data_IF_679008398793
#
_entry.id   IF_679008398793
#
_cell.length_a   1.000
_cell.length_b   1.000
_cell.length_c   1.000
_cell.angle_alpha   90.00
_cell.angle_beta   90.00
_cell.angle_gamma   90.00
#
_symmetry.space_group_name_H-M   'P 1'
#
loop_
_entity.id
_entity.type
_entity.pdbx_description
1 polymer ?
#
# COMPACT_ATOMS: atom_id res chain seq x y z
N UNK A 1 13.33 -20.29 -34.62
CA UNK A 1 12.43 -19.14 -33.40
C UNK A 1 13.65 -20.29 -31.85
N UNK A 2 14.46 -19.11 -31.36
CA UNK A 2 15.18 -19.90 -30.13
C UNK A 2 14.55 -20.29 -29.53
N UNK A 3 14.35 -21.34 -28.21
CA UNK A 3 13.58 -21.97 -27.32
C UNK A 3 13.92 -21.00 -25.82
N UNK A 4 13.32 -20.40 -25.76
CA UNK A 4 13.62 -19.84 -24.34
C UNK A 4 13.96 -20.28 -22.98
N UNK A 5 15.00 -19.38 -22.40
CA UNK A 5 15.71 -19.68 -21.38
C UNK A 5 15.25 -20.98 -20.29
N UNK A 6 15.27 -21.68 -19.90
CA UNK A 6 14.65 -22.42 -19.09
C UNK A 6 14.35 -21.65 -17.46
N UNK A 7 15.62 -20.32 -17.51
CA UNK A 7 15.45 -19.26 -16.18
C UNK A 7 14.30 -18.44 -16.54
N UNK A 8 13.87 -17.99 -17.58
CA UNK A 8 12.69 -16.82 -18.51
C UNK A 8 11.79 -18.13 -17.91
N UNK A 9 11.71 -18.97 -18.75
CA UNK A 9 10.37 -19.92 -18.43
C UNK A 9 9.76 -20.69 -16.96
N UNK A 10 10.65 -20.54 -16.42
CA UNK A 10 10.78 -20.55 -14.75
C UNK A 10 9.74 -19.20 -14.05
N UNK A 11 10.27 -18.34 -14.53
CA UNK A 11 10.38 -16.96 -14.18
C UNK A 11 8.77 -16.52 -14.41
N UNK A 12 8.56 -16.82 -15.98
CA UNK A 12 7.49 -16.60 -16.46
C UNK A 12 6.24 -17.09 -15.53
N UNK A 13 6.59 -18.30 -15.20
CA UNK A 13 5.75 -19.36 -15.05
C UNK A 13 5.29 -19.09 -13.33
N UNK A 14 6.15 -18.65 -12.52
CA UNK A 14 6.03 -18.25 -11.73
C UNK A 14 5.39 -16.85 -11.18
N UNK A 15 5.47 -16.03 -12.11
CA UNK A 15 4.72 -14.72 -12.00
C UNK A 15 3.12 -15.02 -12.32
N UNK A 16 2.85 -16.07 -13.30
CA UNK A 16 1.46 -16.22 -13.80
C UNK A 16 0.78 -16.83 -12.55
N UNK A 17 1.66 -17.80 -11.83
CA UNK A 17 1.03 -18.23 -10.22
C UNK A 17 0.24 -17.07 -9.46
N UNK A 18 1.78 -15.79 -9.11
CA UNK A 18 1.20 -15.06 -8.39
C UNK A 18 -0.20 -14.30 -9.31
N UNK A 19 0.14 -14.06 -9.95
CA UNK A 19 -1.53 -13.10 -10.82
C UNK A 19 -2.44 -14.25 -10.49
N UNK A 20 -2.51 -15.12 -10.82
CA UNK A 20 -3.46 -16.34 -10.44
C UNK A 20 -3.95 -16.42 -9.01
N UNK A 21 -3.04 -16.37 -8.07
CA UNK A 21 -2.94 -16.40 -6.71
C UNK A 21 -3.86 -14.87 -6.37
N UNK A 22 -3.12 -13.75 -6.99
CA UNK A 22 -3.79 -12.29 -6.31
C UNK A 22 -5.41 -12.50 -6.83
N UNK A 23 -5.49 -13.31 -7.87
CA UNK A 23 -6.90 -12.92 -8.59
C UNK A 23 -7.84 -13.63 -7.72
N UNK A 24 -7.76 -14.91 -6.96
CA UNK A 24 -8.20 -16.13 -6.22
C UNK A 24 -8.31 -15.56 -4.77
N UNK A 25 -7.12 -14.75 -4.37
CA UNK A 25 -7.58 -14.80 -3.15
C UNK A 25 -8.29 -13.20 -2.77
N UNK A 26 -8.15 -12.42 -3.90
CA UNK A 26 -9.12 -11.21 -4.02
C UNK A 26 -10.86 -12.00 -3.88
N UNK A 27 -11.20 -12.44 -4.63
CA UNK A 27 -11.95 -12.63 -4.79
C UNK A 27 -12.75 -13.57 -3.63
N UNK A 28 -11.87 -14.66 -2.86
CA UNK A 28 -12.63 -15.62 -1.98
C UNK A 28 -11.87 -15.19 -0.83
N UNK A 29 -10.78 -13.63 -0.51
CA UNK A 29 -10.19 -13.85 0.53
C UNK A 29 -8.76 -15.13 0.79
N UNK A 30 -8.03 -14.87 1.60
CA UNK A 30 -7.24 -15.86 2.25
C UNK A 30 -7.40 -17.34 2.22
N UNK A 31 -7.89 -16.82 3.80
CA UNK A 31 -8.81 -18.42 4.61
C UNK A 31 -9.07 -19.04 3.22
N UNK A 32 -10.19 -18.99 2.21
CA UNK A 32 -11.36 -19.93 1.78
C UNK A 32 -10.15 -20.18 0.40
N UNK A 33 -9.23 -19.83 -0.11
CA UNK A 33 -8.71 -20.34 -1.24
C UNK A 33 -7.69 -21.40 -0.80
N UNK A 34 -7.93 -22.50 -1.47
CA UNK A 34 -7.05 -23.59 -1.52
C UNK A 34 -5.77 -23.41 -2.61
N UNK A 35 -4.95 -23.90 -2.70
CA UNK A 35 -3.65 -24.30 -3.29
C UNK A 35 -4.51 -24.48 -4.72
N UNK A 36 -5.18 -25.98 -4.94
CA UNK A 36 -5.85 -26.18 -6.24
C UNK A 36 -6.49 -25.14 -6.79
N UNK A 37 -7.13 -24.40 -6.17
CA UNK A 37 -7.90 -22.89 -7.16
C UNK A 37 -6.67 -22.16 -8.10
N UNK A 38 -5.44 -22.40 -7.04
CA UNK A 38 -5.00 -21.41 -7.74
C UNK A 38 -4.02 -22.12 -8.93
N UNK A 39 -3.88 -23.31 -8.90
CA UNK A 39 -2.87 -24.36 -9.56
C UNK A 39 -4.28 -24.35 -10.99
N UNK A 40 -5.50 -24.28 -10.56
CA UNK A 40 -6.31 -24.10 -11.94
C UNK A 40 -6.74 -22.66 -12.22
N UNK A 41 -6.14 -22.03 -11.79
CA UNK A 41 -6.51 -20.08 -12.47
C UNK A 41 -5.04 -19.92 -12.78
N UNK A 42 -3.94 -20.38 -12.96
CA UNK A 42 -2.25 -20.33 -13.32
C UNK A 42 -2.21 -21.64 -14.18
N UNK A 43 -3.49 -22.71 -14.84
CA UNK A 43 -3.03 -23.25 -15.45
C UNK A 43 -2.21 -24.20 -15.31
N UNK A 44 -1.60 -25.06 -14.27
CA UNK A 44 -0.70 -25.74 -13.78
C UNK A 44 -1.77 -26.45 -13.45
N UNK A 45 -0.27 -27.58 -12.69
CA UNK A 45 -0.99 -28.74 -11.29
C UNK A 45 -0.44 -28.18 -10.21
N UNK A 46 -1.15 -28.78 -9.25
CA UNK A 46 -0.96 -28.41 -7.69
C UNK A 46 0.68 -28.60 -7.57
N UNK A 47 1.67 -29.88 -8.05
CA UNK A 47 2.79 -30.10 -8.03
C UNK A 47 3.71 -28.72 -8.79
N UNK A 48 3.41 -28.35 -9.74
CA UNK A 48 4.05 -26.72 -10.33
C UNK A 48 3.94 -26.47 -9.38
N UNK A 49 2.69 -25.65 -9.08
CA UNK A 49 2.70 -24.57 -7.71
C UNK A 49 4.01 -24.85 -6.65
N UNK A 50 3.92 -26.14 -5.81
CA UNK A 50 4.88 -26.50 -5.12
C UNK A 50 6.69 -26.71 -5.52
N UNK A 51 6.62 -26.62 -6.55
CA UNK A 51 7.70 -26.62 -6.97
C UNK A 51 8.17 -24.83 -7.32
N UNK A 52 7.55 -23.87 -6.76
CA UNK A 52 7.93 -22.12 -6.83
C UNK A 52 7.73 -21.72 -5.98
N UNK A 53 6.57 -22.30 -5.26
CA UNK A 53 6.07 -22.29 -4.12
C UNK A 53 5.80 -23.29 -3.07
N UNK A 54 6.50 -23.06 -1.53
CA UNK A 54 6.54 -24.53 -0.32
C UNK A 54 5.03 -24.94 0.24
N UNK A 55 4.58 -23.48 0.30
CA UNK A 55 2.86 -23.14 0.72
C UNK A 55 2.37 -22.37 0.15
N UNK A 56 1.27 -21.86 0.46
CA UNK A 56 0.00 -21.48 0.37
C UNK A 56 0.14 -19.80 1.06
N UNK A 57 0.76 -19.76 2.08
CA UNK A 57 1.95 -18.57 3.04
C UNK A 57 2.85 -18.30 2.15
N UNK A 58 3.54 -18.72 1.52
CA UNK A 58 4.33 -18.02 0.58
C UNK A 58 4.16 -17.59 -0.50
N UNK A 59 3.17 -18.12 -1.32
CA UNK A 59 2.54 -17.51 -2.10
C UNK A 59 2.06 -16.02 -1.82
N UNK A 60 1.64 -15.49 -0.57
CA UNK A 60 0.71 -14.57 -0.23
C UNK A 60 1.93 -13.82 0.56
N UNK A 61 3.12 -13.97 0.88
CA UNK A 61 4.10 -13.16 1.08
C UNK A 61 4.68 -12.81 0.16
N UNK A 62 4.89 -13.41 -1.16
CA UNK A 62 5.74 -12.89 -2.04
C UNK A 62 4.88 -12.06 -3.15
N UNK A 63 3.45 -11.69 -2.77
CA UNK A 63 2.42 -11.28 -3.01
C UNK A 63 2.44 -9.84 -2.63
N UNK A 64 2.34 -10.41 -1.02
CA UNK A 64 2.34 -8.85 -0.52
C UNK A 64 3.80 -7.90 -0.76
N UNK A 65 4.67 -8.39 -0.70
CA UNK A 65 5.96 -7.97 -0.74
C UNK A 65 6.06 -7.39 -2.45
N UNK A 66 5.76 -7.94 -3.40
CA UNK A 66 5.61 -7.47 -4.87
C UNK A 66 4.63 -6.17 -4.92
N UNK A 67 3.65 -6.35 -3.96
CA UNK A 67 2.83 -5.24 -4.50
C UNK A 67 3.55 -4.45 -3.53
N UNK A 68 3.32 -4.18 -2.58
CA UNK A 68 4.56 -2.86 -1.76
C UNK A 68 6.02 -2.16 -2.64
N UNK A 69 6.43 -3.49 -3.18
CA UNK A 69 7.60 -2.67 -3.55
C UNK A 69 7.09 -2.20 -4.93
N UNK A 70 5.97 -2.28 -6.07
CA UNK A 70 5.23 -1.77 -6.90
C UNK A 70 4.72 -0.47 -6.24
N UNK A 71 4.40 -0.33 -4.83
CA UNK A 71 3.77 0.82 -4.83
C UNK A 71 4.99 1.68 -4.06
N UNK A 72 6.02 1.46 -3.70
CA UNK A 72 7.28 2.09 -3.16
C UNK A 72 7.63 2.80 -4.71
N UNK A 73 8.07 2.12 -5.67
CA UNK A 73 8.64 2.10 -6.62
C UNK A 73 7.54 3.87 -7.45
N UNK A 74 6.42 3.30 -7.07
CA UNK A 74 5.55 4.94 -7.79
C UNK A 74 5.50 5.72 -7.20
N UNK A 75 6.02 5.72 -5.95
CA UNK A 75 6.46 7.14 -4.94
C UNK A 75 7.62 7.42 -5.27
N UNK A 76 8.53 6.59 -5.02
CA UNK A 76 9.93 7.07 -5.21
C UNK A 76 9.99 7.84 -6.66
N UNK A 77 9.50 7.33 -7.51
CA UNK A 77 9.52 8.07 -8.82
C UNK A 77 8.26 9.40 -8.70
N UNK A 78 7.47 9.31 -8.41
CA UNK A 78 6.92 10.82 -7.99
C UNK A 78 7.49 11.74 -7.47
N UNK A 79 8.38 10.95 -6.31
CA UNK A 79 9.02 12.05 -5.37
C UNK A 79 9.74 12.32 -6.44
N UNK A 80 11.17 11.67 -7.08
CA UNK A 80 11.91 12.27 -7.78
C UNK A 80 11.38 13.25 -9.03
N UNK A 81 10.63 13.45 -9.46
CA UNK A 81 10.66 14.63 -10.36
C UNK A 81 9.91 15.68 -9.57
N UNK A 82 10.39 16.01 -7.70
CA UNK A 82 9.74 17.15 -7.57
C UNK A 82 11.56 17.63 -6.85
N UNK A 83 11.68 19.27 -6.43
CA UNK A 83 13.17 18.98 -6.38
C UNK A 83 12.76 20.16 -4.46
N UNK A 84 11.35 20.21 -4.25
CA UNK A 84 11.43 21.06 -2.81
C UNK A 84 10.37 19.83 -1.99
N UNK A 85 11.27 19.74 -0.47
CA UNK A 85 10.89 18.50 0.20
C UNK A 85 9.41 18.62 0.39
N UNK A 86 8.60 19.85 0.86
CA UNK A 86 7.25 19.81 0.78
C UNK A 86 6.43 19.49 -0.58
N UNK A 87 6.66 19.78 -1.54
CA UNK A 87 6.71 19.00 -2.75
C UNK A 87 6.36 17.50 -3.02
N UNK A 88 7.86 16.97 -2.37
CA UNK A 88 8.11 15.67 -2.19
C UNK A 88 7.13 14.91 -1.54
N UNK A 89 6.68 15.35 0.01
CA UNK A 89 5.72 14.94 0.59
C UNK A 89 4.43 14.86 -0.05
N UNK A 90 4.11 15.94 -0.44
CA UNK A 90 2.96 16.09 -1.02
C UNK A 90 2.73 14.95 -2.50
N UNK A 91 3.87 14.72 -3.36
CA UNK A 91 3.54 13.51 -4.11
C UNK A 91 3.28 12.00 -3.63
N UNK A 92 4.17 12.27 -2.67
CA UNK A 92 4.17 10.52 -2.06
C UNK A 92 2.50 10.45 -1.46
N UNK A 93 2.30 11.23 -0.74
CA UNK A 93 1.04 11.11 0.19
C UNK A 93 -0.54 10.86 -1.40
N UNK A 94 0.20 11.85 -2.44
CA UNK A 94 -0.91 11.64 -3.78
C UNK A 94 -1.06 10.37 -4.23
N UNK A 95 0.26 10.11 -4.17
CA UNK A 95 0.72 8.88 -5.25
C UNK A 95 0.34 7.80 -4.60
N UNK A 96 0.01 7.44 -3.28
CA UNK A 96 0.12 6.77 -2.33
C UNK A 96 -1.51 6.03 -2.44
N UNK A 97 -2.62 7.68 -2.27
CA UNK A 97 -4.22 7.58 -2.35
C UNK A 97 -4.24 7.06 -3.59
N UNK A 98 -3.78 8.05 -5.00
CA UNK A 98 -4.41 7.24 -6.41
C UNK A 98 -3.94 6.07 -6.64
N UNK A 99 -3.00 5.19 -5.72
CA UNK A 99 -2.58 3.93 -6.70
C UNK A 99 -3.52 3.02 -6.14
N UNK A 100 -4.26 3.33 -4.46
CA UNK A 100 -4.86 2.27 -3.61
C UNK A 100 -6.18 2.89 -4.36
N UNK A 101 -6.74 3.76 -4.71
CA UNK A 101 -8.14 4.13 -5.55
C UNK A 101 -8.62 3.49 -6.86
N UNK A 102 -7.41 3.25 -7.29
CA UNK A 102 -6.87 2.96 -8.85
C UNK A 102 -6.81 0.94 -8.61
N UNK A 103 -6.38 1.26 -7.66
CA UNK A 103 -6.30 -0.63 -7.27
C UNK A 103 -7.24 -1.18 -6.17
N UNK A 104 -8.44 -1.08 -5.50
CA UNK A 104 -8.94 -1.20 -4.45
C UNK A 104 -8.82 -2.82 -3.64
N UNK A 105 -9.20 -3.56 -5.35
CA UNK A 105 -9.25 -5.24 -4.61
C UNK A 105 -7.90 -5.64 -4.17
N UNK A 106 -7.16 -4.89 -4.89
CA UNK A 106 -5.39 -5.04 -4.45
C UNK A 106 -5.02 -4.42 -3.10
N UNK A 107 -5.39 -3.04 -2.74
CA UNK A 107 -5.39 -2.46 -1.13
C UNK A 107 -6.15 -3.32 -0.28
N UNK A 108 -7.75 -3.60 -0.61
CA UNK A 108 -8.22 -4.67 0.17
C UNK A 108 -7.42 -6.14 0.68
N UNK A 109 -6.85 -6.65 0.10
CA UNK A 109 -5.70 -7.58 -0.05
C UNK A 109 -4.64 -7.41 0.78
N UNK A 110 -3.83 -5.80 0.78
CA UNK A 110 -2.90 -5.81 2.04
C UNK A 110 -3.01 -5.06 3.35
N UNK A 111 -4.20 -4.83 3.20
CA UNK A 111 -4.75 -3.70 4.42
C UNK A 111 -5.87 -4.44 5.23
N UNK A 112 -6.76 -5.38 4.71
CA UNK A 112 -7.40 -5.90 5.21
C UNK A 112 -7.70 -7.60 5.45
N UNK A 113 -7.25 -8.06 4.41
CA UNK A 113 -7.35 -10.05 4.68
C UNK A 113 -5.96 -10.23 5.25
N UNK A 114 -4.81 -9.35 5.07
CA UNK A 114 -3.41 -9.78 6.41
C UNK A 114 -4.13 -9.66 7.52
N UNK A 115 -4.94 -8.78 7.99
CA UNK A 115 -5.17 -8.62 9.42
C UNK A 115 -6.22 -9.67 9.66
N UNK A 116 -7.49 -10.61 8.47
CA UNK A 116 -8.12 -11.60 8.35
C UNK A 116 -7.53 -12.66 8.81
N UNK A 117 -5.67 -12.99 8.08
CA UNK A 117 -5.15 -13.88 8.07
C UNK A 117 -4.48 -14.61 9.21
N UNK A 118 -4.40 -13.73 10.20
CA UNK A 118 -4.21 -13.84 11.43
C UNK A 118 -2.77 -14.25 12.27
N UNK A 119 -2.44 -14.75 13.53
CA UNK A 119 -1.00 -14.70 13.35
C UNK A 119 -0.10 -14.81 12.85
N UNK A 120 -0.02 -15.75 11.70
CA UNK A 120 1.10 -16.18 10.44
C UNK A 120 1.58 -14.92 9.88
N UNK A 121 1.17 -13.57 9.66
CA UNK A 121 1.39 -12.52 8.77
C UNK A 121 1.74 -11.54 9.60
N UNK A 122 1.18 -11.70 10.92
CA UNK A 122 1.93 -10.38 11.89
C UNK A 122 2.96 -9.85 11.65
N UNK A 123 4.31 -10.84 11.45
CA UNK A 123 5.70 -9.88 11.73
C UNK A 123 5.92 -9.67 10.10
N UNK A 124 5.41 -10.22 9.14
CA UNK A 124 4.99 -9.35 7.65
C UNK A 124 4.30 -8.34 7.91
N UNK A 125 3.65 -7.67 8.34
CA UNK A 125 2.73 -7.16 8.22
C UNK A 125 3.52 -5.89 8.78
N UNK A 126 3.90 -6.06 10.33
CA UNK A 126 5.00 -5.43 11.08
C UNK A 126 5.96 -4.70 10.09
N UNK A 127 6.84 -5.61 9.63
CA UNK A 127 8.15 -5.55 8.54
C UNK A 127 7.64 -4.51 7.48
N UNK A 128 6.30 -4.71 7.01
CA UNK A 128 5.68 -3.88 5.73
C UNK A 128 5.68 -2.59 6.16
N UNK A 129 5.11 -2.50 7.67
CA UNK A 129 4.40 -0.69 8.14
C UNK A 129 5.84 -0.25 8.13
N UNK A 130 7.14 -0.91 8.93
CA UNK A 130 8.05 -0.51 9.39
C UNK A 130 8.95 0.10 8.27
N UNK A 131 8.49 -0.58 6.94
CA UNK A 131 9.21 -0.06 5.50
C UNK A 131 9.15 1.22 5.14
N UNK A 132 7.42 0.92 5.21
CA UNK A 132 6.55 2.78 5.30
C UNK A 132 7.47 3.70 5.80
N UNK A 133 7.12 2.99 7.49
CA UNK A 133 7.24 4.40 8.19
C UNK A 133 9.17 4.86 7.85
N UNK A 134 9.37 4.22 7.76
CA UNK A 134 10.89 4.36 6.98
C UNK A 134 11.25 5.28 6.29
N UNK A 135 10.67 4.87 5.00
CA UNK A 135 10.45 5.96 3.58
C UNK A 135 9.80 7.33 4.37
N UNK A 136 8.86 7.33 5.11
CA UNK A 136 8.48 8.71 4.92
C UNK A 136 9.17 9.43 6.50
N UNK A 137 9.77 8.54 7.04
CA UNK A 137 10.76 9.61 7.85
C UNK A 137 12.21 9.81 7.41
N UNK A 138 12.52 8.94 6.18
CA UNK A 138 13.73 10.00 5.38
C UNK A 138 13.41 11.23 4.80
N UNK A 139 12.14 11.32 4.04
CA UNK A 139 11.64 12.32 3.49
C UNK A 139 11.54 13.60 4.87
N UNK A 140 11.22 13.36 5.81
CA UNK A 140 10.93 14.55 7.29
C UNK A 140 12.35 14.80 7.25
N UNK A 141 13.39 13.97 7.40
CA UNK A 141 14.82 13.95 7.59
C UNK A 141 15.67 15.13 6.25
N UNK A 142 15.35 14.97 5.35
CA UNK A 142 15.00 15.41 3.87
C UNK A 142 14.84 16.99 4.57
N UNK A 143 13.63 17.00 4.87
CA UNK A 143 12.92 18.36 5.02
C UNK A 143 13.46 19.58 6.09
N UNK A 144 13.72 18.62 7.01
CA UNK A 144 14.32 19.21 8.61
C UNK A 144 16.12 19.49 8.04
N UNK A 145 16.89 18.85 7.17
CA UNK A 145 18.23 19.26 7.06
C UNK A 145 18.11 20.67 5.85
N UNK A 146 17.00 20.64 5.14
CA UNK A 146 16.90 21.76 4.14
C UNK A 146 15.94 22.92 4.78
N UNK A 147 15.65 22.74 6.48
CA UNK A 147 15.19 23.67 6.68
C UNK A 147 13.57 24.24 6.33
N UNK A 148 13.05 23.17 5.85
CA UNK A 148 11.59 22.98 4.77
C UNK A 148 10.85 23.31 6.02
N UNK A 149 11.08 22.25 7.17
CA UNK A 149 10.33 22.18 8.38
C UNK A 149 11.02 22.60 9.50
N UNK A 150 10.52 22.61 10.84
CA UNK A 150 11.47 23.04 12.06
C UNK A 150 11.69 21.42 12.50
N UNK A 151 13.09 21.91 13.42
CA UNK A 151 13.43 20.31 14.32
C UNK A 151 12.23 19.57 14.99
N UNK A 152 11.82 18.18 14.18
CA UNK A 152 11.03 17.24 15.13
C UNK A 152 11.28 16.38 15.25
N UNK A 153 10.65 15.47 15.81
CA UNK A 153 10.70 13.89 15.62
C UNK A 153 10.25 13.07 14.65
N UNK A 154 11.39 13.08 13.89
CA UNK A 154 10.72 12.72 12.67
C UNK A 154 10.39 10.87 12.54
N UNK A 155 11.25 10.19 13.54
CA UNK A 155 11.01 8.58 13.81
C UNK A 155 8.91 8.53 14.35
N UNK A 156 9.24 9.71 15.10
CA UNK A 156 7.64 9.32 15.98
C UNK A 156 6.69 10.07 14.63
N UNK A 157 6.93 11.19 14.01
CA UNK A 157 6.21 11.59 12.96
C UNK A 157 5.73 10.55 11.88
N UNK A 158 6.69 10.27 11.55
CA UNK A 158 6.53 9.11 10.03
C UNK A 158 5.75 8.24 10.65
N UNK A 159 5.64 7.72 11.91
CA UNK A 159 4.66 6.43 12.20
C UNK A 159 3.14 7.11 12.26
N UNK A 160 3.55 8.30 12.91
CA UNK A 160 2.05 8.87 12.50
C UNK A 160 1.21 9.35 11.69
N UNK A 161 2.37 9.65 10.81
CA UNK A 161 1.81 9.91 9.13
C UNK A 161 1.09 8.39 8.29
N UNK A 162 1.95 7.75 8.65
CA UNK A 162 1.78 6.34 7.87
C UNK A 162 0.36 5.76 8.83
N UNK A 163 0.27 5.77 10.31
CA UNK A 163 -0.39 5.31 10.94
C UNK A 163 -2.51 6.30 10.69
N UNK A 164 -2.21 7.59 10.04
CA UNK A 164 -3.09 8.21 9.38
C UNK A 164 -3.65 8.05 8.21
N UNK A 165 -2.13 7.67 7.30
CA UNK A 165 -2.60 7.15 6.10
C UNK A 165 -3.42 6.16 6.07
N UNK A 166 -2.85 4.85 6.68
CA UNK A 166 -3.41 3.53 6.75
C UNK A 166 -4.69 3.60 7.32
N UNK A 167 -4.93 4.44 8.60
CA UNK A 167 -6.76 4.31 8.92
C UNK A 167 -7.11 4.98 8.08
N UNK A 168 -7.15 6.01 7.35
CA UNK A 168 -8.00 6.51 6.14
C UNK A 168 -8.42 5.69 5.16
N UNK A 169 -7.27 4.73 4.64
CA UNK A 169 -7.30 3.90 3.42
C UNK A 169 -7.86 2.88 3.94
N UNK A 170 -7.89 2.24 5.32
CA UNK A 170 -9.09 0.99 5.75
C UNK A 170 -9.93 1.37 6.37
N UNK A 171 -10.49 2.53 6.43
CA UNK A 171 -11.65 3.04 6.77
C UNK A 171 -12.42 2.91 5.00
N UNK A 172 -11.87 3.38 4.36
CA UNK A 172 -12.64 3.83 3.02
C UNK A 172 -12.80 2.16 2.13
N UNK A 173 -11.61 1.56 2.51
CA UNK A 173 -11.87 0.12 1.75
C UNK A 173 -13.28 -1.20 2.42
N UNK A 174 -13.25 -0.37 3.99
CA UNK A 174 -14.37 -1.14 4.61
C UNK A 174 -15.92 -0.36 4.07
N UNK A 175 -16.04 0.82 3.71
CA UNK A 175 -17.07 1.38 3.15
C UNK A 175 -17.91 0.52 1.86
N UNK A 176 -18.91 0.38 1.79
CA UNK A 176 -19.74 -0.03 0.99
C UNK A 176 -20.14 0.91 -0.25
N UNK A 177 -20.29 2.35 0.00
CA UNK A 177 -20.58 3.15 -0.70
C UNK A 177 -19.60 3.98 -0.13
N UNK A 178 -18.03 4.37 -0.45
CA UNK A 178 -17.43 5.53 -0.29
C UNK A 178 -17.15 6.07 -1.23
N UNK A 179 -17.12 7.77 -0.53
CA UNK A 179 -16.63 8.55 -1.65
C UNK A 179 -15.40 8.37 -2.34
N UNK A 180 -14.79 8.98 -2.99
CA UNK A 180 -13.49 8.91 -4.19
C UNK A 180 -12.67 8.55 -2.79
N UNK A 181 -11.41 8.00 -2.81
CA UNK A 181 -10.42 8.26 -2.06
C UNK A 181 -9.92 10.05 -1.81
N UNK A 182 -9.50 9.80 -3.35
CA UNK A 182 -8.84 11.11 -3.88
C UNK A 182 -9.41 12.46 -3.03
N UNK A 183 -10.82 12.82 -2.96
CA UNK A 183 -11.28 13.78 -1.61
C UNK A 183 -11.30 13.38 -0.49
N UNK A 184 -10.59 12.45 0.26
CA UNK A 184 -9.36 12.60 1.55
C UNK A 184 -8.02 13.27 1.05
N UNK A 185 -7.62 13.65 0.14
CA UNK A 185 -6.52 14.00 -0.13
C UNK A 185 -6.18 15.76 0.41
N UNK A 186 -6.96 16.63 0.03
CA UNK A 186 -6.60 18.01 0.76
C UNK A 186 -6.79 17.86 2.28
N UNK A 187 -7.41 17.20 2.83
CA UNK A 187 -7.55 17.09 3.92
C UNK A 187 -6.28 16.55 4.98
N UNK A 188 -6.26 15.37 4.34
CA UNK A 188 -5.30 14.98 5.11
C UNK A 188 -4.20 15.21 5.11
N UNK A 189 -3.85 15.66 3.61
CA UNK A 189 -2.07 16.00 3.39
C UNK A 189 -1.85 17.35 4.44
N UNK A 190 -2.97 18.40 4.28
CA UNK A 190 -2.88 19.74 5.26
C UNK A 190 -2.97 19.18 6.79
N UNK A 191 -3.53 18.14 7.45
CA UNK A 191 -3.47 17.86 8.93
C UNK A 191 -2.03 16.63 8.72
N UNK A 192 -1.55 16.48 7.58
CA UNK A 192 0.25 15.56 7.81
C UNK A 192 1.35 16.69 7.85
N UNK A 193 1.13 17.87 6.88
CA UNK A 193 2.06 18.99 6.66
C UNK A 193 2.11 19.80 7.83
N UNK A 194 1.16 20.16 8.32
CA UNK A 194 0.85 20.86 9.50
C UNK A 194 1.46 20.60 11.03
N UNK A 195 1.00 18.90 11.40
CA UNK A 195 1.72 18.03 12.16
C UNK A 195 3.46 18.27 12.18
N UNK A 196 3.61 18.50 11.03
CA UNK A 196 5.31 18.44 10.66
C UNK A 196 5.93 20.04 10.70
N UNK A 197 4.93 20.93 10.82
CA UNK A 197 5.24 22.69 11.26
C UNK A 197 5.29 22.96 9.87
N UNK A 198 4.96 22.56 8.91
CA UNK A 198 5.06 23.41 7.87
C UNK A 198 3.92 24.69 7.46
N UNK A 199 4.10 26.20 7.51
CA UNK A 199 3.11 27.17 7.56
C UNK A 199 1.95 26.75 6.61
N UNK A 200 1.00 27.52 7.37
CA UNK A 200 -0.50 27.83 6.78
C UNK A 200 -0.11 28.51 5.49
N UNK A 201 0.49 29.43 5.00
CA UNK A 201 0.67 30.21 3.91
C UNK A 201 1.45 29.51 2.80
N UNK A 202 1.93 28.07 3.25
CA UNK A 202 2.35 26.87 2.44
C UNK A 202 1.34 25.77 1.92
N UNK A 203 0.78 25.82 2.97
CA UNK A 203 -0.55 24.33 3.02
C UNK A 203 -1.87 24.89 1.96
N UNK A 204 -2.18 26.37 2.03
CA UNK A 204 -2.94 27.24 1.40
C UNK A 204 -4.44 26.36 2.09
N UNK A 205 -5.29 27.09 1.74
CA UNK A 205 -7.06 26.66 1.69
C UNK A 205 -7.32 25.24 1.52
N UNK A 206 -8.26 24.45 2.03
CA UNK A 206 -8.58 23.95 2.36
C UNK A 206 -10.00 23.12 1.98
N UNK A 207 -10.37 23.68 1.34
CA UNK A 207 -11.55 23.02 1.08
C UNK A 207 -12.68 21.56 1.50
N UNK A 208 -13.11 22.30 2.52
CA UNK A 208 -13.92 20.88 3.51
C UNK A 208 -14.99 20.47 2.38
N UNK A 209 -14.89 19.10 2.27
CA UNK A 209 -15.97 18.84 1.52
C UNK A 209 -17.86 19.12 1.90
N UNK A 210 -18.25 19.55 1.07
CA UNK A 210 -19.89 20.00 1.88
C UNK A 210 -20.67 18.69 2.36
N UNK A 211 -20.24 17.56 2.34
CA UNK A 211 -20.67 16.25 3.09
C UNK A 211 -19.61 16.15 3.74
N UNK A 212 -18.98 16.07 5.06
CA UNK A 212 -18.19 15.02 5.55
C UNK A 212 -17.88 13.59 5.21
N UNK A 213 -16.86 13.31 5.10
CA UNK A 213 -16.41 12.28 5.04
C UNK A 213 -17.00 11.12 5.76
N UNK A 214 -18.65 10.62 5.06
CA UNK A 214 -19.46 9.25 6.15
C UNK A 214 -18.78 7.95 6.31
N UNK A 215 -17.72 8.10 7.72
CA UNK A 215 -17.56 6.51 7.94
C UNK A 215 -19.18 5.73 8.14
N UNK A 216 -18.89 4.44 7.97
CA UNK A 216 -19.99 3.85 8.37
C UNK A 216 -20.59 3.76 10.08
N UNK A 217 -21.23 3.89 10.65
CA UNK A 217 -21.92 3.84 12.39
C UNK A 217 -21.27 2.72 12.43
N UNK A 218 -20.32 1.98 13.65
CA UNK A 218 -19.73 1.19 13.67
C UNK A 218 -21.41 0.48 14.24
N UNK A 219 -21.63 -0.97 13.57
CA UNK A 219 -22.96 -1.29 13.83
C UNK A 219 -22.84 -1.97 15.40
N UNK A 220 -23.57 -1.37 16.09
CA UNK A 220 -24.03 -1.31 17.19
C UNK A 220 -24.81 -3.02 17.64
#
# INVERSE_FOLDING_TARGET
MAKPDPAEQSRSRRERILDAAFTTFATRGYRDTAVDDIAGAAETSKGGIYFHFPNKESIFRELMQTTADKLVGRVERAVALETEPVARAEAAIHTVLATVAGHRTMARLLFLDTVGAGRVFQAETNALHARFAVLIQGYLDDAVVAGAVPPLDTRITSIAWFGAINEVVGRWLLADQAAPLEDAYPALRAALLRSAGVPAERIGDVPLPDRGWSFPEAAR
#
